data_IF_408985618039
#
_entry.id   IF_408985618039
#
_cell.length_a   1.000
_cell.length_b   1.000
_cell.length_c   1.000
_cell.angle_alpha   90.00
_cell.angle_beta   90.00
_cell.angle_gamma   90.00
#
_symmetry.space_group_name_H-M   'P 1'
#
loop_
_entity.id
_entity.type
_entity.pdbx_description
1 polymer ?
#
# COMPACT_ATOMS: atom_id res chain seq x y z
N UNK A 1 10.89 -12.14 -17.72
CA UNK A 1 10.23 -11.03 -18.08
C UNK A 1 11.67 -10.13 -17.07
N UNK A 2 11.84 -8.97 -17.80
CA UNK A 2 13.20 -8.13 -16.36
C UNK A 2 12.09 -6.96 -15.70
N UNK A 3 12.38 -6.90 -14.52
CA UNK A 3 12.59 -5.74 -13.57
C UNK A 3 13.63 -5.72 -12.71
N UNK A 4 13.67 -4.12 -12.19
CA UNK A 4 14.72 -3.74 -11.79
C UNK A 4 14.25 -3.49 -10.44
N UNK A 5 12.92 -3.55 -10.14
CA UNK A 5 12.05 -3.71 -8.54
C UNK A 5 12.37 -5.09 -8.10
N UNK A 6 13.77 -5.11 -6.56
CA UNK A 6 13.80 -6.06 -5.99
C UNK A 6 12.49 -6.95 -5.21
N UNK A 7 12.05 -6.09 -4.93
CA UNK A 7 10.63 -6.77 -4.19
C UNK A 7 9.81 -7.51 -5.25
N UNK A 8 9.45 -7.05 -6.56
CA UNK A 8 9.01 -7.58 -7.47
C UNK A 8 9.48 -8.95 -7.82
N UNK A 9 10.42 -9.14 -8.23
CA UNK A 9 11.69 -10.15 -8.24
C UNK A 9 11.44 -11.44 -7.00
N UNK A 10 11.54 -10.85 -5.56
CA UNK A 10 11.53 -11.81 -4.36
C UNK A 10 10.33 -12.41 -4.51
N UNK A 11 9.03 -11.59 -5.32
CA UNK A 11 7.70 -12.37 -4.95
C UNK A 11 7.65 -13.58 -6.54
N UNK A 12 7.80 -13.27 -7.40
CA UNK A 12 8.34 -14.19 -8.66
C UNK A 12 9.02 -15.20 -8.21
N UNK A 13 10.06 -15.06 -7.34
CA UNK A 13 11.20 -16.45 -6.91
C UNK A 13 10.10 -17.20 -5.59
N UNK A 14 9.53 -16.38 -5.37
CA UNK A 14 8.76 -17.04 -3.95
C UNK A 14 7.98 -17.91 -5.02
N UNK A 15 7.11 -17.35 -5.39
CA UNK A 15 6.03 -18.28 -6.38
C UNK A 15 6.78 -19.36 -6.99
N UNK A 16 8.05 -19.12 -7.43
CA UNK A 16 8.59 -20.31 -8.05
C UNK A 16 9.01 -21.47 -7.64
N UNK A 17 9.83 -21.14 -6.09
CA UNK A 17 10.05 -22.15 -5.48
C UNK A 17 9.40 -23.07 -4.38
N UNK A 18 7.79 -22.09 -4.39
CA UNK A 18 6.92 -22.69 -3.45
C UNK A 18 6.31 -24.44 -4.04
N UNK A 19 6.77 -25.12 -3.22
CA UNK A 19 6.02 -26.00 -3.66
C UNK A 19 4.80 -26.39 -3.76
N UNK A 20 4.43 -27.63 -4.21
CA UNK A 20 2.83 -27.73 -4.28
C UNK A 20 2.60 -27.26 -3.12
N UNK A 21 1.14 -26.93 -2.80
CA UNK A 21 0.12 -26.62 -1.54
C UNK A 21 1.04 -26.06 -0.51
N UNK A 22 2.16 -24.85 -1.02
CA UNK A 22 3.19 -24.44 -0.05
C UNK A 22 2.34 -23.08 0.16
N UNK A 23 2.86 -22.58 1.26
CA UNK A 23 2.14 -21.64 1.97
C UNK A 23 3.23 -20.12 2.06
N UNK A 24 2.93 -19.16 1.59
CA UNK A 24 3.79 -18.25 1.80
C UNK A 24 2.81 -16.71 2.80
N UNK A 25 3.43 -15.85 3.30
CA UNK A 25 3.45 -15.05 3.87
C UNK A 25 4.28 -13.96 3.57
N UNK A 26 3.95 -12.77 2.47
CA UNK A 26 5.24 -11.26 2.23
C UNK A 26 4.92 -10.41 2.73
N UNK A 27 5.65 -9.60 2.73
CA UNK A 27 5.39 -8.49 3.25
C UNK A 27 5.90 -7.14 2.36
N UNK A 28 5.36 -6.60 1.56
CA UNK A 28 5.30 -5.56 0.54
C UNK A 28 5.01 -4.12 0.67
N UNK A 29 5.65 -3.32 -0.04
CA UNK A 29 5.55 -1.73 0.55
C UNK A 29 3.62 -1.89 -0.92
N UNK A 30 3.42 -0.60 0.02
CA UNK A 30 1.88 -0.29 -1.02
C UNK A 30 2.16 -0.07 -2.58
N UNK A 31 3.43 0.33 -3.27
CA UNK A 31 3.72 0.36 -4.37
C UNK A 31 3.66 -1.01 -5.46
N UNK A 32 4.36 -2.20 -4.75
CA UNK A 32 3.87 -3.61 -4.87
C UNK A 32 2.48 -3.81 -5.72
N UNK A 33 1.74 -3.41 -4.72
CA UNK A 33 0.57 -3.54 -5.20
C UNK A 33 -0.75 -3.33 -6.54
N UNK A 34 -0.04 -1.82 -6.57
CA UNK A 34 -0.16 -0.99 -8.23
C UNK A 34 0.63 -1.15 -8.85
N UNK A 35 0.57 -0.37 -10.51
CA UNK A 35 1.84 -0.12 -11.18
C UNK A 35 1.03 -1.39 -12.07
N UNK A 36 2.06 -0.70 -13.71
CA UNK A 36 1.86 -1.35 -14.84
C UNK A 36 2.86 -2.33 -15.75
N UNK A 37 2.52 -3.03 -16.33
CA UNK A 37 3.49 -3.65 -17.13
C UNK A 37 4.14 -4.93 -16.70
N UNK A 38 5.26 -5.07 -16.32
CA UNK A 38 6.21 -6.24 -15.13
C UNK A 38 5.07 -6.39 -14.31
N UNK A 39 4.95 -5.44 -13.47
CA UNK A 39 4.27 -5.79 -12.02
C UNK A 39 2.73 -6.17 -12.07
N UNK A 40 2.30 -6.01 -13.69
CA UNK A 40 0.65 -6.75 -13.96
C UNK A 40 0.60 -8.23 -13.98
N UNK A 41 1.79 -8.70 -14.96
CA UNK A 41 2.33 -9.89 -14.58
C UNK A 41 2.85 -10.75 -14.08
N UNK A 42 3.44 -10.05 -12.90
CA UNK A 42 3.63 -10.80 -11.46
C UNK A 42 2.59 -11.63 -10.62
N UNK A 43 1.63 -9.94 -10.80
CA UNK A 43 0.13 -10.19 -10.23
C UNK A 43 -0.69 -11.44 -10.87
N UNK A 44 -0.38 -11.08 -12.33
CA UNK A 44 -0.87 -12.14 -12.94
C UNK A 44 -0.93 -13.79 -12.33
N UNK A 45 0.81 -13.59 -12.84
CA UNK A 45 1.45 -14.92 -12.53
C UNK A 45 1.08 -15.62 -11.32
N UNK A 46 0.96 -14.73 -9.69
CA UNK A 46 0.73 -14.97 -8.71
C UNK A 46 -0.68 -15.41 -8.56
N UNK A 47 -1.88 -14.53 -9.04
CA UNK A 47 -2.99 -14.77 -8.88
C UNK A 47 -3.50 -16.46 -9.68
N UNK A 48 -2.81 -16.67 -10.92
CA UNK A 48 -2.63 -17.84 -11.67
C UNK A 48 -2.50 -19.14 -11.08
N UNK A 49 -0.88 -19.13 -10.50
CA UNK A 49 -0.43 -20.13 -9.64
C UNK A 49 -0.39 -20.54 -8.21
N UNK A 50 -1.46 -19.40 -7.83
CA UNK A 50 -1.23 -19.15 -6.37
C UNK A 50 -2.60 -19.12 -6.13
N UNK A 51 -3.63 -19.63 -4.63
CA UNK A 51 -4.79 -18.59 -4.02
C UNK A 51 -4.57 -17.59 -2.97
N UNK A 52 -4.01 -16.50 -3.78
CA UNK A 52 -4.21 -14.96 -3.22
C UNK A 52 -5.25 -14.96 -2.36
N UNK A 53 -5.40 -15.20 -0.72
CA UNK A 53 -6.61 -15.47 -0.59
C UNK A 53 -6.97 -14.45 0.73
N UNK A 54 -5.95 -13.65 1.15
CA UNK A 54 -6.42 -12.95 2.08
C UNK A 54 -4.39 -11.27 2.06
N UNK A 55 -5.09 -10.37 1.88
CA UNK A 55 -3.67 -9.20 2.20
C UNK A 55 -4.60 -8.20 3.46
N UNK A 56 -3.56 -8.23 4.57
CA UNK A 56 -3.73 -7.21 5.32
C UNK A 56 -3.04 -6.18 5.07
N UNK A 57 -3.56 -4.97 5.08
CA UNK A 57 -2.95 -3.52 5.08
C UNK A 57 -2.78 -3.11 6.34
N UNK A 58 -1.78 -2.46 6.21
CA UNK A 58 -1.12 -1.79 7.49
C UNK A 58 -1.09 -0.58 7.48
N UNK A 59 -1.20 0.21 9.01
CA UNK A 59 -1.08 1.74 8.89
C UNK A 59 0.27 2.29 8.23
N UNK A 60 0.39 3.70 8.14
CA UNK A 60 1.68 4.26 8.48
C UNK A 60 2.98 4.55 9.91
N UNK A 61 4.01 3.99 9.30
CA UNK A 61 4.84 4.11 10.27
C UNK A 61 4.99 3.15 11.15
N UNK A 62 4.85 1.52 10.21
CA UNK A 62 5.18 0.36 10.99
C UNK A 62 6.42 0.05 10.80
N UNK A 63 7.07 0.00 10.06
CA UNK A 63 8.67 0.00 9.99
C UNK A 63 9.29 0.74 10.35
N UNK A 64 10.58 0.35 10.57
CA UNK A 64 11.67 1.44 11.10
C UNK A 64 12.05 1.45 9.34
N UNK A 65 12.70 3.00 8.76
CA UNK A 65 12.82 4.71 10.11
C UNK A 65 11.57 5.07 9.75
N UNK A 66 10.40 4.65 9.97
CA UNK A 66 8.77 5.12 10.42
C UNK A 66 8.14 5.69 8.98
N UNK A 67 8.59 5.31 7.69
CA UNK A 67 8.39 6.16 6.58
C UNK A 67 6.49 5.97 6.48
N UNK A 68 6.18 7.26 6.24
CA UNK A 68 4.66 7.25 5.12
C UNK A 68 4.53 6.41 4.07
N UNK A 69 4.97 5.17 4.11
CA UNK A 69 4.80 4.40 2.80
C UNK A 69 4.18 3.38 3.58
N UNK A 70 2.63 3.31 3.18
CA UNK A 70 2.01 1.94 3.85
C UNK A 70 2.48 0.48 3.16
N UNK A 71 2.28 -0.38 3.85
CA UNK A 71 3.24 -1.83 3.57
C UNK A 71 1.76 -2.78 3.95
N UNK A 72 1.94 -3.61 3.03
CA UNK A 72 0.69 -4.97 3.26
C UNK A 72 1.26 -6.41 2.99
N UNK A 73 0.63 -7.31 3.91
CA UNK A 73 0.99 -8.70 4.05
C UNK A 73 0.53 -9.40 3.15
N UNK A 74 0.75 -10.44 1.70
CA UNK A 74 0.23 -11.18 1.26
C UNK A 74 0.17 -12.61 1.86
N UNK A 75 -0.95 -13.55 1.48
CA UNK A 75 -1.06 -14.71 2.07
C UNK A 75 -1.32 -15.34 1.26
N UNK A 76 -0.79 -16.68 0.30
CA UNK A 76 -1.03 -17.23 -0.60
C UNK A 76 -0.83 -18.44 0.03
N UNK A 77 -1.59 -19.70 -1.31
CA UNK A 77 -1.18 -21.28 -1.10
C UNK A 77 -0.88 -21.47 -2.47
N UNK A 78 0.53 -22.45 -2.68
CA UNK A 78 0.54 -22.53 -4.65
C UNK A 78 -0.50 -23.74 -4.85
N UNK A 79 -0.78 -23.81 -6.17
CA UNK A 79 -1.28 -25.05 -6.92
C UNK A 79 -2.75 -24.69 -6.91
N UNK A 80 -3.74 -23.36 -6.58
CA UNK A 80 -4.98 -23.59 -7.02
C UNK A 80 -4.93 -22.05 -7.47
N UNK A 81 -5.31 -21.77 -8.52
CA UNK A 81 -5.87 -20.16 -8.81
C UNK A 81 -6.75 -19.06 -7.63
N UNK A 82 -6.57 -17.85 -7.79
CA UNK A 82 -7.14 -17.18 -6.67
C UNK A 82 -8.54 -17.02 -7.67
N UNK A 83 -9.63 -16.68 -6.44
CA UNK A 83 -11.00 -16.62 -6.98
C UNK A 83 -11.36 -15.77 -6.35
N UNK A 84 -11.02 -15.45 -5.02
CA UNK A 84 -11.66 -14.10 -4.35
C UNK A 84 -10.44 -13.91 -3.21
N UNK A 85 -10.62 -12.49 -3.03
CA UNK A 85 -9.23 -11.96 -1.99
C UNK A 85 -10.07 -11.16 -1.14
N UNK A 86 -9.70 -11.69 0.63
CA UNK A 86 -9.79 -11.30 1.17
C UNK A 86 -9.22 -10.04 1.64
N UNK A 87 -9.48 -8.63 1.84
CA UNK A 87 -8.64 -7.38 2.42
C UNK A 87 -9.00 -7.47 3.81
N UNK A 88 -7.72 -6.96 4.61
CA UNK A 88 -8.32 -6.67 5.87
C UNK A 88 -7.61 -5.22 6.44
N UNK A 89 -7.96 -4.15 6.75
CA UNK A 89 -7.55 -3.11 7.12
C UNK A 89 -7.31 -2.91 8.49
N UNK A 90 -5.94 -3.07 8.52
CA UNK A 90 -5.48 -3.01 10.13
C UNK A 90 -5.83 -1.57 10.83
N UNK A 91 -6.63 -1.75 11.67
CA UNK A 91 -6.69 0.03 12.24
C UNK A 91 -5.75 0.15 13.09
N UNK A 92 -5.68 1.83 13.56
CA UNK A 92 -4.73 1.81 14.88
C UNK A 92 -5.31 2.24 15.95
N UNK A 93 -4.46 2.33 17.24
CA UNK A 93 -5.08 1.85 18.71
C UNK A 93 -6.33 3.07 18.58
N UNK A 94 -7.11 3.13 19.78
CA UNK A 94 -7.59 3.91 19.89
C UNK A 94 -6.43 5.47 20.52
N UNK A 95 -6.85 6.77 20.05
CA UNK A 95 -5.91 8.09 20.31
C UNK A 95 -4.47 7.50 19.84
N UNK A 96 -4.02 6.45 18.41
CA UNK A 96 -3.35 6.48 17.91
C UNK A 96 -3.13 7.02 16.50
N UNK A 97 -2.64 7.98 15.60
CA UNK A 97 -2.39 8.44 14.55
C UNK A 97 -1.24 7.94 13.62
N UNK A 98 -0.37 7.51 14.27
CA UNK A 98 0.55 7.04 13.28
C UNK A 98 1.61 6.30 14.27
N UNK A 99 2.53 5.64 14.22
CA UNK A 99 3.30 4.65 14.80
C UNK A 99 4.84 5.37 14.56
N UNK A 100 5.25 5.07 15.68
CA UNK A 100 7.02 5.78 15.84
C UNK A 100 7.86 4.69 16.45
N UNK A 101 8.59 5.26 17.00
CA UNK A 101 10.31 4.74 17.71
C UNK A 101 9.40 5.17 19.07
N UNK A 102 8.41 5.94 19.55
CA UNK A 102 8.17 6.01 21.10
C UNK A 102 6.76 5.37 21.40
N UNK A 103 6.50 4.76 19.95
CA UNK A 103 4.91 4.49 19.73
C UNK A 103 4.97 2.89 18.81
N UNK A 104 6.02 1.90 19.14
CA UNK A 104 5.75 0.66 18.48
C UNK A 104 4.77 -0.09 18.23
N UNK A 105 4.29 -0.82 17.23
CA UNK A 105 3.09 -1.38 16.73
C UNK A 105 3.48 -2.58 17.87
N UNK A 106 2.21 -2.82 18.14
CA UNK A 106 2.09 -3.83 19.16
C UNK A 106 1.57 -5.26 18.72
N UNK A 107 2.02 -6.32 19.28
CA UNK A 107 1.64 -7.83 18.50
C UNK A 107 -0.02 -7.81 18.95
N UNK A 108 -0.27 -7.61 20.12
CA UNK A 108 -1.84 -7.77 20.59
C UNK A 108 -3.14 -6.78 19.74
N UNK A 109 -2.29 -6.02 19.16
CA UNK A 109 -3.18 -5.14 18.22
C UNK A 109 -3.42 -6.22 17.47
N UNK A 110 -2.97 -6.98 16.81
CA UNK A 110 -3.40 -8.51 15.73
C UNK A 110 -4.45 -8.99 16.39
N UNK A 111 -5.01 -9.08 17.48
CA UNK A 111 -5.74 -9.82 18.16
C UNK A 111 -7.21 -9.60 17.29
N UNK A 112 -7.77 -8.68 16.59
CA UNK A 112 -8.77 -8.99 16.57
C UNK A 112 -8.94 -9.62 14.15
N UNK A 113 -7.37 -9.69 14.16
CA UNK A 113 -7.40 -10.37 12.98
C UNK A 113 -7.02 -11.84 13.36
N UNK A 114 -6.35 -12.17 14.00
CA UNK A 114 -6.55 -13.47 14.30
C UNK A 114 -7.32 -14.12 15.17
N UNK A 115 -8.78 -13.47 15.62
CA UNK A 115 -9.54 -14.01 15.76
C UNK A 115 -10.83 -14.11 14.38
N UNK A 116 -10.50 -13.32 13.81
CA UNK A 116 -11.27 -13.06 12.25
C UNK A 116 -10.66 -14.15 11.76
N UNK A 117 -9.73 -14.76 11.62
CA UNK A 117 -8.46 -15.31 10.23
C UNK A 117 -9.33 -16.65 9.89
N UNK A 118 -10.04 -17.32 10.98
CA UNK A 118 -10.56 -18.84 10.51
C UNK A 118 -9.74 -19.59 10.20
N UNK A 119 -9.80 -20.97 9.25
CA UNK A 119 -9.21 -21.82 8.95
C UNK A 119 -9.40 -21.92 7.51
N UNK A 120 -7.91 -21.92 7.30
CA UNK A 120 -7.81 -22.60 5.42
C UNK A 120 -8.36 -23.44 4.80
N UNK A 121 -8.42 -24.84 5.90
CA UNK A 121 -9.06 -26.12 5.40
C UNK A 121 -10.42 -26.35 5.23
N UNK A 122 -11.21 -25.20 5.80
CA UNK A 122 -12.58 -25.09 5.24
C UNK A 122 -12.67 -24.09 4.12
N UNK A 123 -11.83 -23.54 3.69
CA UNK A 123 -12.14 -21.98 2.93
C UNK A 123 -12.32 -20.94 3.10
N UNK A 124 -11.99 -20.92 4.65
CA UNK A 124 -11.96 -19.86 5.40
C UNK A 124 -13.85 -19.46 5.98
N UNK A 125 -14.44 -20.55 5.86
CA UNK A 125 -16.01 -20.34 6.45
C UNK A 125 -16.26 -19.47 6.89
N UNK A 126 -15.57 -18.99 8.15
CA UNK A 126 -16.07 -18.59 9.26
C UNK A 126 -15.88 -17.05 9.31
N UNK A 127 -15.35 -15.97 8.39
CA UNK A 127 -15.24 -15.00 7.85
C UNK A 127 -16.27 -14.26 7.32
N UNK A 128 -16.39 -12.97 7.91
CA UNK A 128 -17.47 -12.14 7.55
C UNK A 128 -17.10 -11.02 7.44
N UNK A 129 -17.93 -9.91 6.20
CA UNK A 129 -17.18 -8.79 5.94
C UNK A 129 -17.82 -7.74 7.39
N UNK A 130 -16.35 -6.74 7.68
CA UNK A 130 -17.31 -5.85 8.45
C UNK A 130 -16.59 -4.86 8.36
N UNK A 131 -16.16 -3.41 9.57
CA UNK A 131 -15.56 -2.35 8.79
C UNK A 131 -14.29 -2.01 8.45
N UNK A 132 -13.29 -3.35 8.66
CA UNK A 132 -12.17 -3.66 8.57
C UNK A 132 -11.85 -4.61 7.33
N UNK A 133 -13.02 -5.68 7.03
CA UNK A 133 -12.98 -6.71 6.02
C UNK A 133 -13.85 -6.49 5.27
N UNK A 134 -13.35 -7.20 3.95
CA UNK A 134 -13.95 -6.88 2.68
C UNK A 134 -13.34 -8.02 1.86
N UNK A 135 -14.56 -8.48 0.99
CA UNK A 135 -14.38 -9.17 -0.46
C UNK A 135 -14.06 -8.64 -1.39
N UNK A 136 -12.82 -9.10 -2.37
CA UNK A 136 -13.25 -8.88 -3.75
C UNK A 136 -13.09 -9.98 -4.88
N UNK A 137 -13.89 -10.25 -5.57
CA UNK A 137 -13.70 -10.90 -6.61
C UNK A 137 -12.35 -10.83 -7.54
N UNK A 138 -12.00 -12.41 -8.10
CA UNK A 138 -10.76 -12.14 -9.09
C UNK A 138 -11.12 -11.49 -10.39
N UNK A 139 -12.45 -11.77 -10.69
CA UNK A 139 -13.02 -10.92 -11.99
C UNK A 139 -12.74 -9.21 -11.81
N UNK A 140 -13.11 -8.66 -10.36
CA UNK A 140 -13.12 -7.32 -10.58
C UNK A 140 -11.33 -6.71 -10.32
N UNK A 141 -10.92 -8.04 -9.61
CA UNK A 141 -8.82 -7.77 -10.14
C UNK A 141 -8.53 -7.69 -11.20
N UNK A 142 -9.11 -8.46 -12.41
CA UNK A 142 -9.03 -8.55 -13.73
C UNK A 142 -9.20 -7.06 -14.54
N UNK A 143 -10.61 -6.82 -13.98
CA UNK A 143 -11.02 -5.48 -15.00
C UNK A 143 -10.41 -4.51 -14.31
N UNK A 144 -9.74 -4.48 -12.93
CA UNK A 144 -9.03 -3.13 -12.64
C UNK A 144 -6.88 -3.47 -13.19
N UNK A 145 -6.94 -4.67 -14.28
CA UNK A 145 -5.81 -4.99 -14.93
C UNK A 145 -4.67 -5.02 -13.45
N UNK A 146 -5.23 -6.01 -12.73
CA UNK A 146 -4.44 -6.72 -11.56
C UNK A 146 -3.90 -5.34 -10.93
N UNK A 147 -4.54 -4.67 -10.68
CA UNK A 147 -4.40 -3.51 -9.66
C UNK A 147 -5.04 -3.90 -8.47
N UNK A 148 -3.86 -4.44 -6.75
CA UNK A 148 -4.56 -4.68 -5.83
C UNK A 148 -4.50 -3.74 -4.78
N UNK A 149 -4.50 -2.27 -5.21
CA UNK A 149 -4.35 -1.18 -4.28
C UNK A 149 -6.12 -1.22 -4.50
N UNK A 150 -6.74 -1.72 -3.06
CA UNK A 150 -7.96 -1.55 -3.23
C UNK A 150 -8.44 -0.82 -2.16
N UNK A 151 -9.26 0.11 -1.67
CA UNK A 151 -9.66 1.27 -0.36
C UNK A 151 -10.66 0.35 -0.09
N UNK A 152 -10.69 0.15 1.42
CA UNK A 152 -11.89 -0.34 2.10
C UNK A 152 -12.73 0.76 2.05
N UNK A 153 -13.76 -0.01 1.71
CA UNK A 153 -15.36 0.61 0.95
C UNK A 153 -15.87 1.47 2.78
N UNK A 154 -15.18 0.99 3.39
CA UNK A 154 -16.16 1.17 4.62
C UNK A 154 -15.25 2.50 4.93
N UNK A 155 -13.89 2.88 5.34
CA UNK A 155 -13.84 3.80 5.22
C UNK A 155 -13.92 5.40 4.51
N UNK A 156 -14.06 6.40 4.83
CA UNK A 156 -14.47 7.71 4.23
C UNK A 156 -13.31 7.97 3.68
N UNK A 157 -13.24 8.38 2.54
CA UNK A 157 -11.62 9.34 2.26
C UNK A 157 -11.38 10.15 3.22
N UNK A 158 -10.23 10.31 3.36
CA UNK A 158 -9.59 11.36 4.32
C UNK A 158 -9.30 12.35 3.32
N UNK A 159 -8.89 12.31 2.27
CA UNK A 159 -7.97 12.90 1.23
C UNK A 159 -9.28 12.84 -0.13
N UNK A 160 -9.79 13.89 -0.25
CA UNK A 160 -10.42 14.33 -1.51
C UNK A 160 -8.86 13.96 -2.69
N UNK A 161 -9.74 13.53 -4.07
CA UNK A 161 -9.03 13.41 -5.12
C UNK A 161 -9.66 13.78 -6.29
N UNK A 162 -10.92 14.81 -6.07
CA UNK A 162 -10.93 15.70 -6.98
C UNK A 162 -10.03 16.50 -7.53
N UNK A 163 -10.15 16.01 -8.98
CA UNK A 163 -9.43 16.75 -9.78
C UNK A 163 -9.23 18.04 -9.83
N UNK A 164 -10.48 18.94 -10.24
CA UNK A 164 -10.36 20.28 -9.73
C UNK A 164 -10.18 21.31 -8.43
N UNK A 165 -10.09 20.28 -7.29
CA UNK A 165 -9.47 20.71 -5.98
C UNK A 165 -8.11 20.75 -6.20
N UNK A 166 -7.45 19.22 -6.41
CA UNK A 166 -5.85 19.29 -6.79
C UNK A 166 -5.31 20.31 -7.68
N UNK A 167 -6.43 21.12 -8.73
CA UNK A 167 -5.68 21.78 -9.92
C UNK A 167 -5.70 23.19 -8.81
N UNK A 168 -6.49 23.54 -8.08
CA UNK A 168 -6.61 24.29 -7.39
C UNK A 168 -5.53 24.63 -6.34
N UNK A 169 -5.83 23.67 -5.37
CA UNK A 169 -4.20 23.72 -4.72
C UNK A 169 -3.06 23.40 -5.67
N UNK A 170 -2.65 23.02 -6.57
CA UNK A 170 -1.61 22.74 -7.76
C UNK A 170 -1.23 24.53 -8.10
N UNK A 171 -1.71 25.36 -8.25
CA UNK A 171 -2.24 26.41 -8.65
C UNK A 171 -1.88 27.61 -7.44
N UNK A 172 -2.23 27.24 -6.74
CA UNK A 172 -1.82 28.17 -5.16
C UNK A 172 -0.90 27.85 -5.04
N UNK A 173 -0.14 26.43 -4.88
CA UNK A 173 1.14 26.33 -4.98
C UNK A 173 1.94 26.66 -5.55
N UNK A 174 1.91 26.68 -7.18
CA UNK A 174 2.55 27.53 -7.91
C UNK A 174 2.68 29.20 -8.15
N UNK A 175 2.04 29.83 -7.32
CA UNK A 175 2.05 31.36 -7.06
C UNK A 175 2.64 31.53 -5.74
N UNK A 176 2.40 30.46 -4.72
CA UNK A 176 3.49 30.47 -3.28
C UNK A 176 4.84 30.66 -3.80
N UNK A 177 5.48 29.56 -4.52
CA UNK A 177 6.64 28.88 -5.28
C UNK A 177 7.35 29.91 -5.97
N UNK A 178 6.23 31.02 -6.59
CA UNK A 178 6.88 32.21 -7.60
C UNK A 178 6.97 33.27 -6.89
N UNK A 179 6.37 33.55 -5.47
CA UNK A 179 6.73 34.32 -4.58
C UNK A 179 7.91 34.55 -3.84
N UNK A 180 7.94 33.28 -3.50
CA UNK A 180 9.25 33.18 -2.70
C UNK A 180 10.63 33.22 -3.57
N UNK A 181 10.40 32.87 -4.73
CA UNK A 181 11.60 33.19 -5.96
C UNK A 181 11.86 34.15 -6.02
N UNK A 182 10.73 35.09 -5.89
CA UNK A 182 10.96 36.53 -6.19
C UNK A 182 11.72 37.27 -5.06
N UNK A 183 11.43 36.68 -3.66
CA UNK A 183 12.03 37.33 -2.70
C UNK A 183 13.49 36.94 -2.78
N UNK A 184 13.70 35.68 -2.82
CA UNK A 184 14.82 35.25 -3.20
C UNK A 184 15.81 35.83 -3.78
N UNK A 185 15.67 36.44 -4.92
CA UNK A 185 16.07 37.27 -6.26
C UNK A 185 16.18 38.81 -5.56
N UNK A 186 15.44 39.11 -4.84
CA UNK A 186 15.55 40.57 -4.29
C UNK A 186 16.87 40.10 -3.25
N UNK A 187 16.41 39.73 -1.90
CA UNK A 187 17.52 39.29 -0.92
C UNK A 187 19.02 39.20 -1.33
N UNK A 188 18.95 38.36 -2.95
CA UNK A 188 20.38 37.84 -3.35
C UNK A 188 20.69 39.15 -4.20
N UNK A 189 19.97 39.90 -4.74
CA UNK A 189 19.94 41.52 -4.92
C UNK A 189 20.60 42.45 -4.61
N UNK A 190 20.07 42.61 -3.15
CA UNK A 190 20.38 43.83 -2.22
C UNK A 190 21.98 43.00 -1.84
N UNK A 191 22.43 42.18 -1.39
CA UNK A 191 23.51 41.54 -0.87
C UNK A 191 24.57 41.66 -1.59
N UNK A 192 24.65 41.42 -3.47
CA UNK A 192 25.46 41.47 -4.32
C UNK A 192 25.88 42.95 -4.43
N UNK A 193 24.70 43.97 -4.30
CA UNK A 193 24.74 45.24 -4.37
C UNK A 193 25.34 45.99 -3.19
N UNK A 194 25.11 45.37 -2.30
CA UNK A 194 25.95 46.13 -1.08
C UNK A 194 27.92 45.65 -1.02
N UNK A 195 28.25 44.88 -1.66
CA UNK A 195 29.06 43.85 -2.10
C UNK A 195 30.11 44.53 -2.69
N UNK A 196 29.79 45.85 -3.48
CA UNK A 196 30.50 46.58 -4.74
C UNK A 196 30.48 47.93 -4.06
N UNK A 197 30.14 48.42 -2.79
CA UNK A 197 30.35 49.66 -1.84
C UNK A 197 31.07 49.79 -1.68
N UNK A 198 31.89 49.04 -0.75
CA UNK A 198 33.47 48.85 0.19
C UNK A 198 34.75 48.57 -0.98
#
# INVERSE_FOLDING_TARGET
>A
MQTRETADLFLQLIVEVLAKNGRAAVVLPDGTLFGEGVKTKIKKLLTEECNLHTIVRLPNGVFNPYTSIKTNLLFFTKGQPTKEIWFYEHPYPAGVKNYSKTKPMKFEEFQAEIDWWGNEADGFASRVENEQAWKVSIDDVIARNFNLDIKNPHQAETVSHDPDELLVQYAKQQAEIQTLRNQLRDILGAALSDKEVN
#
